data_IF_995132171887
#
_entry.id   IF_995132171887
#
_cell.length_a   1.000
_cell.length_b   1.000
_cell.length_c   1.000
_cell.angle_alpha   90.00
_cell.angle_beta   90.00
_cell.angle_gamma   90.00
#
_symmetry.space_group_name_H-M   'P 1'
#
loop_
_entity.id
_entity.type
_entity.pdbx_description
1 polymer ?
#
# COMPACT_ATOMS: atom_id res chain seq x y z
N UNK A 1 -15.88 24.40 -4.41
CA UNK A 1 -16.52 23.68 -3.90
C UNK A 1 -16.65 22.05 -4.12
N UNK A 2 -17.06 21.41 -4.81
CA UNK A 2 -17.05 20.29 -5.44
C UNK A 2 -15.93 19.16 -4.93
N UNK A 3 -15.09 19.73 -5.78
CA UNK A 3 -13.51 19.13 -5.62
C UNK A 3 -12.58 18.73 -4.12
N UNK A 4 -13.54 19.57 -3.17
CA UNK A 4 -12.87 19.17 -1.53
C UNK A 4 -13.63 18.61 -1.07
N UNK A 5 -15.06 18.22 -1.47
CA UNK A 5 -16.07 17.13 -1.24
C UNK A 5 -15.71 16.02 -1.57
N UNK A 6 -15.19 15.79 -2.63
CA UNK A 6 -14.99 14.26 -3.42
C UNK A 6 -13.53 13.48 -2.70
N UNK A 7 -12.25 14.48 -2.06
CA UNK A 7 -11.36 14.64 -1.36
C UNK A 7 -11.36 14.30 -0.24
N UNK A 8 -12.59 14.16 0.39
CA UNK A 8 -13.17 13.96 1.89
C UNK A 8 -13.26 12.20 1.60
N UNK A 9 -13.70 11.31 0.54
CA UNK A 9 -14.05 10.03 0.51
C UNK A 9 -12.73 9.35 0.80
N UNK A 10 -12.71 8.07 1.37
CA UNK A 10 -11.40 7.54 1.81
C UNK A 10 -11.17 6.80 0.76
N UNK A 11 -12.08 6.06 -0.36
CA UNK A 11 -11.32 5.66 -1.25
C UNK A 11 -10.77 6.52 -2.59
N UNK A 12 -11.41 7.54 -2.78
CA UNK A 12 -10.95 8.73 -3.55
C UNK A 12 -8.90 8.79 -3.00
N UNK A 13 -8.97 9.17 -1.70
CA UNK A 13 -7.81 9.59 -1.43
C UNK A 13 -7.04 8.65 -1.68
N UNK A 14 -7.18 6.99 -1.71
CA UNK A 14 -6.43 6.44 -1.33
C UNK A 14 -6.04 6.14 -3.39
N UNK A 15 -7.39 6.06 -3.85
CA UNK A 15 -6.90 6.06 -5.45
C UNK A 15 -5.95 7.08 -5.99
N UNK A 16 -6.26 8.55 -5.35
CA UNK A 16 -5.21 9.34 -5.40
C UNK A 16 -3.63 9.31 -5.36
N UNK A 17 -3.63 8.73 -4.13
CA UNK A 17 -2.20 8.24 -3.87
C UNK A 17 -2.05 7.10 -4.24
N UNK A 18 -2.47 6.15 -4.68
CA UNK A 18 -1.97 5.23 -5.63
C UNK A 18 -1.79 5.59 -7.10
N UNK A 19 -1.89 6.58 -7.96
CA UNK A 19 -1.65 7.53 -8.73
C UNK A 19 -1.04 8.43 -8.66
N UNK A 20 -0.25 8.84 -7.76
CA UNK A 20 0.94 9.75 -7.03
C UNK A 20 2.38 8.44 -7.08
N UNK A 21 1.78 7.12 -6.47
CA UNK A 21 2.82 6.35 -6.43
C UNK A 21 3.43 6.06 -7.88
N UNK A 22 2.03 5.85 -8.71
CA UNK A 22 1.88 5.42 -10.04
C UNK A 22 3.11 5.73 -10.82
N UNK A 23 2.39 7.51 -10.87
CA UNK A 23 3.56 8.62 -11.77
C UNK A 23 5.02 8.93 -10.95
N UNK A 24 5.22 8.18 -9.96
CA UNK A 24 6.66 8.49 -9.24
C UNK A 24 7.45 7.12 -9.96
N UNK A 25 6.65 6.22 -9.97
CA UNK A 25 7.37 5.22 -10.37
C UNK A 25 7.73 5.17 -11.90
N UNK A 26 6.60 5.49 -12.85
CA UNK A 26 6.83 5.87 -14.14
C UNK A 26 7.71 6.65 -14.64
N UNK A 27 8.08 8.39 -13.55
CA UNK A 27 9.15 9.25 -13.65
C UNK A 27 10.29 8.54 -13.54
N UNK A 28 10.45 7.48 -12.17
CA UNK A 28 11.73 6.87 -11.89
C UNK A 28 12.08 5.81 -13.29
N UNK A 29 11.22 5.22 -14.05
CA UNK A 29 11.30 4.20 -15.08
C UNK A 29 12.09 5.51 -16.27
N UNK A 30 11.33 6.63 -16.28
CA UNK A 30 12.47 7.51 -17.43
C UNK A 30 13.76 7.87 -17.29
N UNK A 31 13.62 8.48 -16.13
CA UNK A 31 14.81 9.18 -15.43
C UNK A 31 16.26 8.01 -14.76
N UNK A 32 15.54 7.17 -14.10
CA UNK A 32 16.47 6.19 -13.32
C UNK A 32 15.57 4.63 -13.17
N UNK A 33 15.95 4.40 -14.43
CA UNK A 33 15.73 2.98 -14.86
C UNK A 33 16.27 1.95 -13.60
N UNK A 34 17.47 1.93 -13.42
CA UNK A 34 18.42 1.21 -12.81
C UNK A 34 18.15 1.48 -11.03
N UNK A 35 17.09 1.87 -10.85
CA UNK A 35 16.60 1.77 -9.45
C UNK A 35 15.58 1.52 -8.96
N UNK A 36 15.07 0.88 -10.37
CA UNK A 36 13.94 -0.09 -10.06
C UNK A 36 14.02 -1.85 -10.30
N UNK A 37 13.42 -2.26 -9.72
CA UNK A 37 13.35 -3.54 -9.60
C UNK A 37 12.59 -4.04 -11.15
N UNK A 38 13.12 -5.22 -11.95
CA UNK A 38 12.77 -5.83 -12.93
C UNK A 38 10.81 -5.65 -12.25
N UNK A 39 10.66 -6.26 -11.37
CA UNK A 39 9.60 -6.75 -10.73
C UNK A 39 9.04 -5.20 -10.11
N UNK A 40 9.42 -4.42 -10.93
CA UNK A 40 8.38 -3.12 -10.10
C UNK A 40 6.73 -3.29 -10.36
N UNK A 41 6.56 -3.45 -11.02
CA UNK A 41 4.91 -3.45 -11.70
C UNK A 41 4.41 -4.42 -10.87
N UNK A 42 5.02 -5.39 -10.57
CA UNK A 42 3.99 -7.13 -9.37
C UNK A 42 4.02 -6.64 -8.32
N UNK A 43 5.57 -5.55 -7.49
CA UNK A 43 5.66 -5.56 -6.58
C UNK A 43 4.45 -4.36 -6.11
N UNK A 44 4.10 -3.10 -7.53
CA UNK A 44 3.25 -2.27 -6.48
C UNK A 44 1.65 -2.89 -7.07
N UNK A 45 1.34 -3.71 -8.03
CA UNK A 45 -0.19 -4.36 -7.92
C UNK A 45 0.56 -5.13 -6.57
N UNK A 46 0.76 -5.89 -6.13
CA UNK A 46 0.81 -6.92 -4.71
C UNK A 46 0.37 -5.71 -3.58
N UNK A 47 1.31 -4.52 -3.45
CA UNK A 47 1.29 -3.38 -2.29
C UNK A 47 -0.46 -2.89 -2.10
N UNK A 48 -0.73 -2.29 -3.93
CA UNK A 48 -2.00 -1.97 -3.93
C UNK A 48 -3.02 -2.56 -3.53
N UNK A 49 -2.95 -4.12 -4.15
CA UNK A 49 -4.37 -4.99 -3.69
C UNK A 49 -4.23 -5.52 -2.30
N UNK A 50 -2.81 -5.04 -1.51
CA UNK A 50 -3.11 -5.69 0.20
C UNK A 50 -3.70 -4.26 0.91
N UNK A 51 -3.16 -2.98 0.50
CA UNK A 51 -4.09 -2.20 1.17
C UNK A 51 -5.69 -1.82 0.49
N UNK A 52 -5.97 -2.35 -0.69
CA UNK A 52 -7.14 -1.90 -1.11
C UNK A 52 -8.20 -3.34 0.03
N UNK A 53 -7.60 -4.48 0.12
CA UNK A 53 -8.47 -5.45 0.55
C UNK A 53 -9.05 -5.13 2.26
N UNK A 54 -7.10 -4.70 2.89
CA UNK A 54 -7.20 -4.13 3.90
C UNK A 54 -8.49 -2.96 4.27
N UNK A 55 -8.74 -2.03 3.28
CA UNK A 55 -9.46 -0.88 3.16
C UNK A 55 -10.81 -1.40 3.23
N UNK A 56 -10.71 -2.41 2.20
CA UNK A 56 -12.33 -3.56 1.86
C UNK A 56 -13.25 -4.02 3.02
N UNK A 57 -12.11 -4.68 3.78
CA UNK A 57 -12.26 -5.55 4.94
C UNK A 57 -12.89 -4.35 6.62
N UNK A 58 -11.94 -3.47 6.02
CA UNK A 58 -12.42 -1.94 7.72
C UNK A 58 -13.79 -1.19 7.17
N UNK A 59 -14.46 -1.53 5.82
CA UNK A 59 -15.65 -0.96 5.86
C UNK A 59 -16.69 -1.83 6.20
N UNK A 60 -16.09 -2.93 6.41
CA UNK A 60 -17.56 -4.37 6.58
C UNK A 60 -17.61 -4.43 7.76
N UNK A 61 -16.82 -4.31 8.98
CA UNK A 61 -17.05 -4.50 10.30
C UNK A 61 -16.35 -2.98 11.07
N UNK A 62 -17.28 -2.25 11.02
CA UNK A 62 -16.84 -1.32 12.00
C UNK A 62 -16.66 -1.54 13.37
N UNK A 63 -17.82 -2.08 14.17
CA UNK A 63 -17.56 -3.08 15.53
C UNK A 63 -16.24 -3.58 16.38
N UNK A 64 -16.05 -4.13 15.38
CA UNK A 64 -14.43 -4.52 15.69
C UNK A 64 -13.07 -3.97 14.41
N UNK A 65 -13.15 -2.73 14.53
CA UNK A 65 -12.42 -2.08 13.78
C UNK A 65 -11.08 -2.49 14.03
N UNK A 66 -10.55 -2.33 15.45
CA UNK A 66 -9.52 -2.20 15.96
C UNK A 66 -8.66 -3.84 15.62
N UNK A 67 -9.99 -4.99 16.36
CA UNK A 67 -9.25 -6.37 15.59
C UNK A 67 -9.04 -6.81 14.43
N UNK A 68 -9.83 -5.89 13.59
CA UNK A 68 -10.03 -6.55 12.83
C UNK A 68 -8.30 -5.72 11.41
N UNK A 69 -8.05 -4.51 11.52
CA UNK A 69 -7.02 -4.18 12.03
C UNK A 69 -5.90 -4.69 12.06
N UNK A 70 -6.07 -5.30 13.36
CA UNK A 70 -4.27 -6.10 13.52
C UNK A 70 -3.84 -7.35 13.03
N UNK A 71 -5.47 -7.65 12.50
CA UNK A 71 -5.60 -8.96 11.32
C UNK A 71 -5.63 -8.65 10.66
N UNK A 72 -5.22 -8.32 9.69
CA UNK A 72 -5.62 -7.60 8.40
C UNK A 72 -3.66 -7.03 8.40
N UNK A 73 -2.89 -6.59 9.29
CA UNK A 73 -1.75 -6.12 9.88
C UNK A 73 -0.75 -7.70 10.11
N UNK A 74 -1.46 -8.54 10.09
CA UNK A 74 -0.61 -10.36 10.29
C UNK A 74 -0.71 -10.35 9.18
N UNK A 75 -1.88 -10.15 8.25
CA UNK A 75 -2.39 -11.31 7.14
C UNK A 75 -1.02 -10.46 5.77
N UNK A 76 -1.37 -9.09 6.14
CA UNK A 76 -0.59 -8.52 5.36
C UNK A 76 1.24 -8.81 5.29
N UNK A 77 1.65 -8.94 6.57
CA UNK A 77 2.95 -9.46 6.33
C UNK A 77 3.39 -11.03 6.46
N UNK A 78 2.26 -11.76 6.27
CA UNK A 78 2.23 -13.08 5.90
C UNK A 78 2.06 -12.82 4.43
N UNK A 79 1.51 -12.24 3.87
CA UNK A 79 1.38 -12.35 2.70
C UNK A 79 2.78 -11.58 1.80
N UNK A 80 3.45 -10.63 2.41
CA UNK A 80 4.18 -10.31 2.03
C UNK A 80 5.60 -10.91 2.02
N UNK A 81 5.92 -11.89 2.99
CA UNK A 81 6.86 -13.01 2.91
C UNK A 81 6.43 -14.08 1.97
N UNK A 82 5.58 -14.50 2.06
CA UNK A 82 4.68 -15.55 0.71
C UNK A 82 5.45 -14.64 -0.35
N UNK A 83 5.18 -13.00 -1.03
CA UNK A 83 5.27 -12.88 -2.06
C UNK A 83 6.87 -12.49 -2.53
N UNK A 84 7.83 -12.34 -1.49
CA UNK A 84 8.85 -12.20 -1.53
C UNK A 84 9.18 -13.70 -1.89
N UNK A 85 8.82 -14.91 -0.94
CA UNK A 85 9.49 -15.72 -0.99
C UNK A 85 9.68 -16.18 -2.55
N UNK A 86 8.06 -16.15 -3.34
CA UNK A 86 7.94 -16.33 -4.58
C UNK A 86 8.24 -15.69 -5.80
N UNK A 87 8.86 -14.41 -5.95
CA UNK A 87 9.28 -14.17 -6.65
C UNK A 87 10.44 -14.15 -6.75
N UNK A 88 11.39 -14.24 -5.60
CA UNK A 88 13.02 -14.29 -5.04
C UNK A 88 12.67 -16.09 -5.68
N UNK A 89 11.55 -17.15 -5.68
CA UNK A 89 12.38 -18.34 -6.22
C UNK A 89 12.22 -18.55 -7.80
N UNK A 90 11.06 -17.71 -8.31
CA UNK A 90 10.80 -17.71 -9.88
C UNK A 90 12.58 -16.78 -10.79
N UNK A 91 13.56 -16.71 -9.81
CA UNK A 91 14.74 -16.21 -10.15
C UNK A 91 14.80 -14.58 -10.51
N UNK A 92 14.19 -13.75 -9.72
CA UNK A 92 14.60 -12.45 -9.83
C UNK A 92 15.98 -12.28 -9.30
N UNK A 93 16.65 -11.59 -10.43
CA UNK A 93 18.20 -11.51 -10.47
C UNK A 93 19.28 -10.57 -9.89
N UNK A 94 18.39 -9.34 -9.45
CA UNK A 94 18.48 -7.93 -8.51
C UNK A 94 17.75 -8.36 -6.97
N UNK A 95 18.19 -9.36 -6.42
CA UNK A 95 17.22 -9.64 -5.00
C UNK A 95 17.31 -8.57 -4.21
N UNK A 96 18.24 -7.71 -4.18
CA UNK A 96 18.58 -6.71 -3.08
C UNK A 96 17.84 -5.50 -4.04
N UNK A 97 18.34 -5.14 -4.85
CA UNK A 97 17.08 -3.90 -5.81
C UNK A 97 15.59 -3.97 -5.12
N UNK A 98 14.89 -5.78 -5.51
CA UNK A 98 13.87 -6.00 -5.13
C UNK A 98 13.31 -5.81 -3.88
N UNK A 99 13.88 -6.71 -3.47
CA UNK A 99 13.80 -6.15 -1.96
C UNK A 99 13.39 -4.70 -1.51
N UNK A 100 14.17 -3.66 -1.24
CA UNK A 100 14.48 -2.61 -1.30
C UNK A 100 13.45 -1.69 -2.10
N UNK A 101 13.02 -1.91 -3.00
CA UNK A 101 11.66 -1.46 -3.88
C UNK A 101 10.47 -1.96 -3.81
N UNK A 102 10.55 -3.37 -3.38
CA UNK A 102 9.15 -3.67 -2.31
C UNK A 102 8.68 -2.96 -0.95
N UNK A 103 9.76 -2.67 0.01
CA UNK A 103 10.24 -2.56 0.88
C UNK A 103 9.25 -0.88 0.90
N UNK A 104 10.04 -0.24 -0.23
CA UNK A 104 9.77 1.69 -0.30
C UNK A 104 8.12 1.25 -0.67
N UNK A 105 7.83 0.62 -1.50
CA UNK A 105 6.77 0.56 -1.86
C UNK A 105 5.54 0.26 -0.84
N UNK A 106 5.73 -0.81 0.28
CA UNK A 106 5.34 -1.23 1.07
C UNK A 106 5.06 0.10 2.19
N UNK A 107 6.04 0.61 2.76
CA UNK A 107 6.46 1.89 3.24
C UNK A 107 5.10 3.08 3.03
N UNK A 108 5.34 3.19 1.86
CA UNK A 108 4.29 4.10 1.57
C UNK A 108 2.66 3.50 1.63
N UNK A 109 2.45 2.34 1.07
CA UNK A 109 1.03 2.10 1.24
C UNK A 109 0.88 2.29 2.72
N UNK A 110 1.75 1.51 3.90
CA UNK A 110 1.53 1.76 4.93
C UNK A 110 1.07 2.89 5.75
N UNK A 111 2.56 4.30 5.78
CA UNK A 111 2.14 5.44 5.92
C UNK A 111 0.80 5.89 6.06
N UNK A 112 0.31 5.58 4.44
CA UNK A 112 -0.73 6.42 4.06
C UNK A 112 -1.96 5.18 4.39
N UNK A 113 -2.07 4.24 5.24
CA UNK A 113 -2.96 3.53 6.08
C UNK A 113 -2.63 4.17 7.34
N UNK A 114 -1.63 4.34 8.36
CA UNK A 114 -1.33 5.03 9.67
C UNK A 114 -2.15 6.24 9.67
N UNK A 115 -1.57 6.95 8.25
CA UNK A 115 -1.98 8.81 8.13
C UNK A 115 -4.02 8.37 8.76
N UNK A 116 -4.45 7.58 7.44
CA UNK A 116 -5.98 7.44 7.51
C UNK A 116 -6.33 6.97 9.06
N UNK A 117 -5.58 6.19 9.61
CA UNK A 117 -5.90 5.73 10.97
C UNK A 117 -6.10 6.87 11.75
N UNK A 118 -5.18 6.91 12.14
CA UNK A 118 -4.88 8.68 12.72
C UNK A 118 -5.98 9.57 12.88
N UNK A 119 -5.91 10.03 11.43
CA UNK A 119 -7.12 10.83 11.14
C UNK A 119 -8.45 10.49 11.60
N UNK A 120 -8.70 9.44 11.06
CA UNK A 120 -10.46 9.11 12.01
C UNK A 120 -10.31 8.87 13.15
N UNK A 121 -9.53 8.25 14.47
CA UNK A 121 -9.04 8.73 15.78
C UNK A 121 -9.42 9.42 16.66
N UNK A 122 -9.41 10.71 15.78
CA UNK A 122 -9.88 12.71 16.54
C UNK A 122 -10.85 12.83 16.09
N UNK A 123 -12.12 12.94 17.17
CA UNK A 123 -12.09 13.15 18.80
C UNK A 123 -13.48 12.55 18.89
N UNK A 124 -13.19 11.20 19.10
CA UNK A 124 -14.78 10.51 20.51
C UNK A 124 -14.16 10.78 21.67
N UNK A 125 -13.84 12.60 21.96
CA UNK A 125 -13.80 12.87 22.84
C UNK A 125 -14.73 13.84 23.40
N UNK A 126 -16.14 13.22 23.93
CA UNK A 126 -17.19 13.76 24.77
C UNK A 126 -17.25 13.17 26.20
#
# INVERSE_FOLDING_TARGET
>A
MALMSILKNFHVRFLVFSLIVLALVLLFQQTLPQILSESIWTIFYFSYLVSFLALWLYKKSPENFLQIKLLGMVIRILASLTFIAVIVWRGEENIILFIANFFILFLFYLIFDIYTFISNLRPISK
#
